data_IF_756166222308
#
_entry.id   IF_756166222308
#
_cell.length_a   1.000
_cell.length_b   1.000
_cell.length_c   1.000
_cell.angle_alpha   90.00
_cell.angle_beta   90.00
_cell.angle_gamma   90.00
#
_symmetry.space_group_name_H-M   'P 1'
#
loop_
_entity.id
_entity.type
_entity.pdbx_description
1 polymer ?
#
# COMPACT_ATOMS: atom_id res chain seq x y z
N UNK A 1 -21.04 -26.04 11.99
CA UNK A 1 -21.78 -25.39 11.95
C UNK A 1 -21.82 -23.60 11.60
N UNK A 2 -22.77 -22.82 11.63
CA UNK A 2 -22.60 -21.62 11.21
C UNK A 2 -22.42 -20.84 12.23
N UNK A 3 -21.74 -19.72 12.42
CA UNK A 3 -21.38 -19.16 13.42
C UNK A 3 -22.19 -18.13 13.49
N UNK A 4 -23.49 -18.64 14.57
CA UNK A 4 -24.57 -17.09 14.70
C UNK A 4 -23.92 -15.92 14.48
N UNK A 5 -24.50 -14.69 14.37
CA UNK A 5 -24.09 -13.12 14.50
C UNK A 5 -23.82 -12.78 15.92
N UNK A 6 -24.50 -13.32 16.78
CA UNK A 6 -24.39 -12.95 18.46
C UNK A 6 -22.31 -13.77 18.75
N UNK A 7 -21.96 -14.69 18.00
CA UNK A 7 -20.60 -15.03 18.18
C UNK A 7 -19.53 -14.35 17.27
N UNK A 8 -19.81 -13.62 16.36
CA UNK A 8 -18.95 -12.87 15.86
C UNK A 8 -18.12 -12.01 16.55
N UNK A 9 -16.98 -12.15 16.84
CA UNK A 9 -15.93 -10.98 17.26
C UNK A 9 -14.96 -10.36 16.59
N UNK A 10 -14.57 -9.48 16.87
CA UNK A 10 -12.77 -8.78 16.29
C UNK A 10 -11.88 -9.72 16.78
N UNK A 11 -11.87 -10.53 17.78
CA UNK A 11 -10.42 -11.54 18.43
C UNK A 11 -10.78 -12.03 17.47
N UNK A 12 -11.02 -13.12 16.74
CA UNK A 12 -11.49 -13.60 16.23
C UNK A 12 -10.79 -13.54 14.57
N UNK A 13 -10.81 -12.03 14.15
CA UNK A 13 -10.45 -11.38 12.69
C UNK A 13 -8.69 -11.19 13.60
N UNK A 14 -8.47 -10.61 14.56
CA UNK A 14 -6.89 -10.07 14.77
C UNK A 14 -6.37 -11.67 14.90
N UNK A 15 -7.25 -12.73 15.40
CA UNK A 15 -6.36 -14.13 15.63
C UNK A 15 -5.94 -14.95 14.57
N UNK A 16 -6.73 -14.25 13.27
CA UNK A 16 -6.61 -15.24 12.31
C UNK A 16 -5.23 -14.73 11.32
N UNK A 17 -4.69 -16.11 10.92
CA UNK A 17 -3.69 -15.87 10.11
C UNK A 17 -2.99 -15.10 9.12
N UNK A 18 -4.32 -15.71 8.11
CA UNK A 18 -4.53 -14.96 6.91
C UNK A 18 -4.38 -13.18 7.43
N UNK A 19 -5.46 -12.90 8.25
CA UNK A 19 -5.16 -11.14 8.36
C UNK A 19 -4.29 -10.65 9.23
N UNK A 20 -3.36 -11.43 10.00
CA UNK A 20 -2.27 -11.46 10.18
C UNK A 20 -0.91 -10.97 8.92
N UNK A 21 -0.97 -11.64 8.16
CA UNK A 21 0.30 -11.65 6.81
C UNK A 21 -0.52 -10.86 6.25
N UNK A 22 -1.65 -10.24 6.28
CA UNK A 22 -1.88 -9.45 5.41
C UNK A 22 -1.65 -7.86 6.34
N UNK A 23 -2.32 -7.47 7.21
CA UNK A 23 -1.84 -6.48 8.30
C UNK A 23 -0.32 -5.52 7.66
N UNK A 24 0.72 -6.04 7.74
CA UNK A 24 1.96 -5.67 7.88
C UNK A 24 2.03 -4.98 6.22
N UNK A 25 1.88 -5.36 5.14
CA UNK A 25 1.55 -5.04 3.84
C UNK A 25 0.73 -3.75 4.14
N UNK A 26 -0.51 -4.05 4.56
CA UNK A 26 -1.85 -2.89 4.40
C UNK A 26 -1.36 -1.41 5.25
N UNK A 27 -0.85 -1.87 6.33
CA UNK A 27 0.00 -1.03 7.28
C UNK A 27 1.45 0.41 6.68
N UNK A 28 2.17 -0.71 6.26
CA UNK A 28 3.47 -0.23 5.70
C UNK A 28 3.29 0.20 4.36
N UNK A 29 2.77 -0.72 3.57
CA UNK A 29 3.22 -0.05 2.20
C UNK A 29 2.19 0.41 1.59
N UNK A 30 0.88 -0.14 1.76
CA UNK A 30 -0.65 0.65 1.20
C UNK A 30 -0.98 1.94 1.85
N UNK A 31 -0.70 1.92 3.03
CA UNK A 31 -0.15 3.21 4.29
C UNK A 31 0.29 3.92 3.52
N UNK A 32 1.87 3.55 3.42
CA UNK A 32 2.51 4.72 2.84
C UNK A 32 2.53 4.96 1.52
N UNK A 33 1.92 4.35 0.30
CA UNK A 33 1.61 4.71 -0.81
C UNK A 33 0.11 5.90 -1.19
N UNK A 34 -1.12 5.67 -0.06
CA UNK A 34 -1.49 6.66 -0.08
C UNK A 34 -1.40 7.57 0.89
N UNK A 35 -0.27 7.80 1.82
CA UNK A 35 0.91 8.63 2.17
C UNK A 35 0.76 9.41 1.72
N UNK A 36 2.11 8.82 0.37
CA UNK A 36 2.97 9.43 -0.40
C UNK A 36 1.68 10.30 -1.57
N UNK A 37 1.02 9.94 -1.99
CA UNK A 37 -0.05 9.64 -2.81
C UNK A 37 -0.61 11.61 -2.37
N UNK A 38 -0.98 11.88 -0.88
CA UNK A 38 -1.99 12.64 -0.56
C UNK A 38 -1.53 13.86 0.23
N UNK A 39 0.34 13.36 0.46
CA UNK A 39 1.10 14.48 1.61
C UNK A 39 2.28 14.43 0.82
N UNK A 40 3.21 13.46 0.25
CA UNK A 40 4.77 13.38 0.14
C UNK A 40 5.12 14.04 -1.20
N UNK A 41 4.42 13.24 -1.80
CA UNK A 41 4.26 13.68 -3.26
C UNK A 41 4.53 15.16 -3.84
N UNK A 42 3.58 15.91 -3.33
CA UNK A 42 3.69 17.98 -3.46
C UNK A 42 4.79 18.06 -3.28
N UNK A 43 5.34 18.11 -1.89
CA UNK A 43 6.51 18.38 -1.37
C UNK A 43 7.98 18.17 -1.67
N UNK A 44 7.83 16.88 -2.27
CA UNK A 44 8.67 16.53 -3.18
C UNK A 44 9.31 16.95 -4.26
N UNK A 45 8.05 17.19 -5.17
CA UNK A 45 7.72 17.77 -6.49
C UNK A 45 8.62 19.65 -6.22
N UNK A 46 8.16 20.23 -5.31
CA UNK A 46 8.25 21.07 -4.87
C UNK A 46 10.47 21.69 -4.73
N UNK A 47 10.11 20.90 -3.35
CA UNK A 47 11.50 20.78 -2.68
C UNK A 47 12.89 20.03 -2.98
N UNK A 48 12.15 19.11 -3.73
CA UNK A 48 13.40 18.41 -4.72
C UNK A 48 13.22 17.90 -5.66
N UNK A 49 12.51 18.35 -6.56
CA UNK A 49 12.46 18.75 -8.16
C UNK A 49 12.49 19.62 -8.74
N UNK A 50 12.29 20.97 -7.51
CA UNK A 50 12.50 22.16 -8.06
C UNK A 50 11.22 22.77 -9.40
N UNK A 51 9.78 21.74 -8.95
CA UNK A 51 8.85 22.50 -9.68
C UNK A 51 8.12 23.64 -8.52
N UNK A 52 7.96 24.38 -9.38
CA UNK A 52 6.76 25.55 -8.75
C UNK A 52 6.01 24.94 -8.46
N UNK A 53 4.92 25.84 -7.86
CA UNK A 53 3.74 25.13 -6.61
C UNK A 53 2.68 24.70 -7.88
N UNK A 54 2.41 25.54 -8.99
CA UNK A 54 1.61 25.35 -10.20
C UNK A 54 1.92 24.00 -10.88
N UNK A 55 3.31 23.81 -10.79
CA UNK A 55 3.51 22.40 -11.48
C UNK A 55 3.45 21.29 -10.84
N UNK A 56 3.46 21.63 -9.71
CA UNK A 56 3.33 20.69 -8.72
C UNK A 56 1.88 19.70 -8.13
N UNK A 57 1.13 20.92 -8.22
CA UNK A 57 -0.21 20.56 -8.43
C UNK A 57 -1.03 19.58 -9.49
N UNK A 58 -0.71 20.39 -10.90
CA UNK A 58 -0.72 19.85 -12.01
C UNK A 58 -0.18 18.46 -11.86
N UNK A 59 0.99 18.15 -11.56
CA UNK A 59 1.74 16.36 -11.17
C UNK A 59 0.55 15.82 -10.16
N UNK A 60 0.12 16.37 -9.05
CA UNK A 60 -0.60 15.48 -8.28
C UNK A 60 -2.03 15.18 -8.94
N UNK A 61 -2.67 16.14 -9.79
CA UNK A 61 -3.54 16.08 -10.32
C UNK A 61 -3.36 14.64 -11.57
N UNK A 62 -2.17 14.53 -12.02
CA UNK A 62 -1.97 13.56 -13.21
C UNK A 62 -1.90 12.07 -12.31
N UNK A 63 -0.97 12.59 -11.14
CA UNK A 63 -0.86 11.51 -10.45
C UNK A 63 -2.57 10.22 -9.84
N UNK A 64 -3.50 11.47 -9.83
CA UNK A 64 -4.93 10.92 -8.98
C UNK A 64 -5.50 10.58 -10.59
N UNK A 65 -5.56 11.31 -12.17
CA UNK A 65 -6.09 10.42 -12.82
C UNK A 65 -5.62 9.24 -13.47
N UNK A 66 -3.80 9.30 -13.39
CA UNK A 66 -3.58 7.95 -13.80
C UNK A 66 -3.97 6.43 -12.27
N UNK A 67 -4.31 7.05 -11.49
CA UNK A 67 -4.94 5.88 -10.24
C UNK A 67 -6.19 5.81 -10.61
N UNK A 68 -7.09 6.74 -11.41
CA UNK A 68 -8.06 6.71 -11.76
C UNK A 68 -8.70 5.54 -12.83
N UNK A 69 -7.80 5.48 -13.60
CA UNK A 69 -7.52 5.07 -15.06
C UNK A 69 -6.94 3.45 -14.58
N UNK A 70 -6.14 3.31 -13.27
CA UNK A 70 -5.72 2.01 -13.35
C UNK A 70 -6.72 1.03 -11.87
N UNK A 71 -7.70 2.14 -11.10
CA UNK A 71 -8.50 1.20 -10.89
C UNK A 71 -9.51 0.80 -11.78
N UNK A 72 -10.08 1.32 -12.67
CA UNK A 72 -10.87 1.68 -13.65
C UNK A 72 -10.65 0.00 -14.19
N UNK A 73 -9.21 0.19 -14.36
CA UNK A 73 -8.36 -1.28 -15.36
C UNK A 73 -8.41 -2.62 -14.83
N UNK A 74 -8.19 -2.00 -12.50
CA UNK A 74 -8.20 -3.22 -12.06
C UNK A 74 -9.66 -3.80 -12.13
N UNK A 75 -11.04 -2.82 -12.54
CA UNK A 75 -12.28 -3.05 -12.51
C UNK A 75 -12.32 -4.32 -13.52
N UNK A 76 -11.94 -4.23 -14.74
CA UNK A 76 -11.90 -4.87 -15.77
C UNK A 76 -11.40 -5.85 -16.42
N UNK A 77 -10.36 -6.27 -15.28
CA UNK A 77 -9.06 -6.88 -15.92
C UNK A 77 -9.23 -8.18 -14.73
N UNK A 78 -9.37 -7.77 -13.14
CA UNK A 78 -9.52 -8.57 -12.17
C UNK A 78 -10.25 -9.82 -12.42
N UNK A 79 -11.70 -9.88 -13.00
CA UNK A 79 -12.59 -10.77 -13.18
C UNK A 79 -11.83 -11.78 -13.85
N UNK A 80 -11.07 -11.22 -15.02
CA UNK A 80 -10.63 -11.91 -15.64
C UNK A 80 -9.34 -13.08 -15.45
N UNK A 81 -8.83 -12.15 -14.86
CA UNK A 81 -7.51 -12.43 -13.90
C UNK A 81 -7.93 -13.95 -13.12
N UNK A 82 -8.76 -13.86 -12.34
CA UNK A 82 -9.54 -14.50 -11.31
C UNK A 82 -9.95 -16.00 -11.78
N UNK A 83 -10.59 -15.92 -12.93
CA UNK A 83 -11.24 -16.86 -14.13
C UNK A 83 -10.00 -17.90 -14.26
N UNK A 84 -8.57 -17.00 -14.22
CA UNK A 84 -7.20 -17.73 -15.04
C UNK A 84 -6.87 -18.24 -13.53
N UNK A 85 -7.33 -17.89 -12.21
CA UNK A 85 -6.64 -18.35 -11.40
C UNK A 85 -5.65 -17.76 -10.65
N UNK A 86 -5.35 -16.47 -10.97
CA UNK A 86 -4.35 -15.36 -10.11
C UNK A 86 -5.40 -15.02 -8.98
N UNK A 87 -5.15 -15.66 -8.46
CA UNK A 87 -5.35 -14.81 -6.94
C UNK A 87 -4.86 -13.52 -6.52
N UNK A 88 -5.65 -12.87 -5.27
CA UNK A 88 -4.84 -11.51 -4.90
C UNK A 88 -3.48 -11.95 -4.71
N UNK A 89 -3.46 -13.04 -3.37
CA UNK A 89 -1.87 -13.33 -3.15
C UNK A 89 -1.21 -13.55 -4.02
N UNK A 90 -1.47 -14.05 -5.38
CA UNK A 90 -0.29 -14.35 -6.25
C UNK A 90 0.11 -12.97 -6.99
N UNK A 91 -1.31 -11.68 -7.21
CA UNK A 91 -1.19 -11.02 -7.61
C UNK A 91 -0.11 -9.69 -6.88
N UNK A 92 -0.54 -9.89 -5.51
CA UNK A 92 0.44 -9.23 -4.33
C UNK A 92 1.98 -9.41 -4.58
N UNK A 93 2.16 -10.96 -4.81
CA UNK A 93 3.42 -11.56 -4.59
C UNK A 93 4.08 -11.27 -5.49
N UNK A 94 3.74 -10.92 -6.97
CA UNK A 94 4.44 -10.64 -8.63
C UNK A 94 4.55 -8.83 -8.30
N UNK A 95 3.59 -8.41 -7.98
CA UNK A 95 3.23 -6.74 -8.11
C UNK A 95 4.02 -5.92 -7.49
N UNK A 96 3.94 -6.35 -5.78
CA UNK A 96 4.76 -5.73 -4.80
C UNK A 96 6.23 -5.63 -4.86
N UNK A 97 7.29 -6.45 -5.73
CA UNK A 97 8.59 -6.72 -5.87
C UNK A 97 8.62 -5.53 -7.06
N UNK A 98 7.85 -5.06 -8.09
CA UNK A 98 7.78 -3.93 -9.07
C UNK A 98 7.48 -2.71 -8.67
N UNK A 99 6.34 -2.46 -7.15
CA UNK A 99 6.37 -1.06 -7.10
C UNK A 99 7.28 -0.90 -6.11
N UNK A 100 8.65 -1.68 -5.37
CA UNK A 100 9.27 -1.40 -4.76
C UNK A 100 10.67 -1.31 -4.93
N UNK A 101 10.70 -1.78 -6.65
CA UNK A 101 11.59 -1.56 -7.55
C UNK A 101 11.67 -0.07 -8.10
N UNK A 102 9.90 0.26 -8.27
CA UNK A 102 9.94 1.87 -9.08
C UNK A 102 10.33 2.78 -7.67
N UNK A 103 9.68 2.42 -6.93
CA UNK A 103 10.12 3.04 -5.33
C UNK A 103 11.65 3.29 -5.13
N UNK A 104 12.43 2.20 -5.45
CA UNK A 104 13.75 2.25 -4.92
C UNK A 104 14.51 3.03 -6.32
N UNK A 105 14.36 3.32 -7.53
CA UNK A 105 14.56 3.85 -8.66
C UNK A 105 14.20 5.25 -8.34
N UNK A 106 12.93 6.03 -8.13
CA UNK A 106 12.72 7.17 -7.01
C UNK A 106 13.16 7.44 -6.54
N UNK A 107 13.56 6.92 -5.27
CA UNK A 107 14.49 7.60 -4.56
C UNK A 107 15.85 7.75 -4.95
N UNK A 108 16.18 6.97 -5.75
CA UNK A 108 17.88 7.02 -6.38
C UNK A 108 17.76 8.19 -7.39
N UNK A 109 17.06 8.67 -8.34
CA UNK A 109 17.05 9.27 -9.49
C UNK A 109 17.04 10.80 -8.23
N UNK A 110 16.39 11.25 -7.39
CA UNK A 110 16.63 12.02 -6.64
C UNK A 110 15.70 13.09 -7.23
N UNK A 111 16.69 14.50 -7.13
CA UNK A 111 15.73 15.56 -8.46
C UNK A 111 15.14 15.31 -10.07
N UNK A 112 15.36 13.46 -10.02
CA UNK A 112 14.85 13.87 -11.56
C UNK A 112 13.37 13.17 -11.51
N UNK A 113 13.34 12.73 -9.97
CA UNK A 113 12.07 12.39 -9.92
C UNK A 113 10.62 13.30 -9.69
N UNK A 114 10.14 13.55 -11.38
CA UNK A 114 8.85 14.39 -11.27
C UNK A 114 7.63 13.65 -10.67
N UNK A 115 6.43 14.02 -11.10
CA UNK A 115 5.42 13.41 -11.08
C UNK A 115 5.02 12.17 -11.71
N UNK A 116 5.51 12.14 -12.89
CA UNK A 116 5.91 10.89 -13.68
C UNK A 116 6.23 9.66 -12.92
N UNK A 117 7.33 9.52 -11.87
CA UNK A 117 8.33 8.70 -11.31
C UNK A 117 6.95 8.47 -10.30
N UNK A 118 6.16 8.81 -9.34
CA UNK A 118 5.41 9.36 -8.65
C UNK A 118 4.17 8.69 -9.01
N UNK A 119 3.25 8.62 -10.03
CA UNK A 119 2.21 8.13 -10.83
C UNK A 119 2.58 6.94 -11.19
N UNK A 120 3.78 6.23 -11.89
CA UNK A 120 4.55 5.01 -12.14
C UNK A 120 4.13 3.80 -10.41
N UNK A 121 4.89 4.52 -9.19
CA UNK A 121 5.02 3.77 -8.35
C UNK A 121 3.62 3.71 -7.31
N UNK A 122 2.48 4.54 -7.93
CA UNK A 122 1.21 4.64 -7.11
C UNK A 122 0.32 3.76 -8.01
N UNK A 123 0.55 3.75 -9.46
CA UNK A 123 0.04 2.69 -10.35
C UNK A 123 0.61 1.07 -9.74
N UNK A 124 1.68 0.85 -9.73
CA UNK A 124 2.39 -0.32 -9.72
C UNK A 124 1.91 -0.61 -8.11
N UNK A 125 1.74 0.09 -7.22
CA UNK A 125 1.46 -0.24 -5.75
C UNK A 125 -0.10 -0.60 -5.73
N UNK A 126 -1.10 -0.40 -6.70
CA UNK A 126 -2.73 -0.13 -7.25
C UNK A 126 -3.15 -1.93 -6.62
N UNK A 127 -1.71 -2.65 -6.92
CA UNK A 127 -1.99 -4.22 -7.00
C UNK A 127 -2.48 -4.29 -5.23
N UNK A 128 -2.06 -3.71 -4.33
CA UNK A 128 -2.73 -3.81 -2.74
C UNK A 128 -3.67 -3.84 -3.19
N UNK A 129 -4.57 -2.63 -3.45
CA UNK A 129 -5.58 -2.61 -3.03
C UNK A 129 -6.85 -3.96 -3.60
N UNK A 130 -5.99 -5.05 -3.87
CA UNK A 130 -6.58 -6.46 -4.19
C UNK A 130 -7.07 -6.82 -2.75
N UNK A 131 -6.19 -6.90 -1.95
CA UNK A 131 -5.98 -7.23 -0.60
C UNK A 131 -7.57 -6.99 0.15
N UNK A 132 -8.15 -6.42 0.53
CA UNK A 132 -9.00 -5.82 0.53
C UNK A 132 -10.17 -6.15 0.70
N UNK A 133 -10.70 -6.79 -0.75
CA UNK A 133 -11.82 -7.67 -0.78
C UNK A 133 -11.35 -9.21 -0.78
N UNK A 134 -10.15 -9.34 -1.03
CA UNK A 134 -9.70 -10.71 -0.47
C UNK A 134 -9.34 -11.08 0.75
N UNK A 135 -9.42 -9.83 1.52
CA UNK A 135 -9.70 -10.32 2.82
C UNK A 135 -11.00 -10.54 3.86
N UNK A 136 -12.45 -9.31 3.00
CA UNK A 136 -13.15 -9.73 3.45
C UNK A 136 -13.75 -11.17 2.55
N UNK A 137 -13.25 -11.74 1.73
CA UNK A 137 -14.11 -13.09 1.20
C UNK A 137 -13.35 -14.22 1.90
N UNK A 138 -12.17 -13.74 2.83
CA UNK A 138 -11.42 -15.23 3.39
C UNK A 138 -11.99 -15.71 5.14
N UNK A 139 -13.09 -14.57 5.15
CA UNK A 139 -14.14 -14.79 6.15
C UNK A 139 -15.42 -15.60 6.01
N UNK A 140 -16.15 -15.81 7.07
CA UNK A 140 -17.43 -16.34 6.79
C UNK A 140 -18.19 -14.59 6.40
N UNK A 141 -19.43 -14.94 6.11
CA UNK A 141 -20.21 -13.78 5.75
C UNK A 141 -20.71 -13.18 7.16
N UNK A 142 -20.81 -13.69 8.55
CA UNK A 142 -21.12 -13.05 9.94
C UNK A 142 -19.63 -11.90 10.22
N UNK A 143 -18.82 -12.39 9.52
CA UNK A 143 -17.37 -11.40 10.17
C UNK A 143 -16.99 -11.04 9.04
N UNK A 144 -17.42 -10.78 7.74
CA UNK A 144 -16.57 -10.32 6.28
C UNK A 144 -16.61 -8.65 6.94
N UNK A 145 -18.13 -8.13 7.19
CA UNK A 145 -17.96 -6.69 7.57
C UNK A 145 -17.21 -6.36 8.78
N UNK A 146 -16.70 -7.22 9.59
CA UNK A 146 -15.34 -6.75 10.70
C UNK A 146 -14.46 -7.11 10.52
N UNK A 147 -14.43 -7.67 9.55
CA UNK A 147 -13.22 -8.10 8.99
C UNK A 147 -12.59 -6.93 7.78
N UNK A 148 -12.96 -6.54 6.82
CA UNK A 148 -13.18 -5.36 6.28
C UNK A 148 -12.54 -4.05 6.81
N UNK A 149 -13.56 -3.72 8.03
CA UNK A 149 -13.22 -2.55 8.97
C UNK A 149 -12.59 -2.47 9.74
N UNK A 150 -11.67 -3.89 10.34
CA UNK A 150 -10.61 -4.20 11.18
C UNK A 150 -9.44 -4.03 9.99
N UNK A 151 -9.67 -4.42 9.09
CA UNK A 151 -8.50 -4.23 7.71
C UNK A 151 -8.63 -2.78 7.36
N UNK A 152 -9.48 -1.51 7.09
CA UNK A 152 -9.19 -0.36 6.93
C UNK A 152 -8.57 0.05 7.84
N UNK A 153 -8.95 -0.25 9.29
CA UNK A 153 -8.27 0.51 10.28
C UNK A 153 -6.65 0.50 10.21
N UNK A 154 -6.47 -1.01 10.00
CA UNK A 154 -5.28 -1.08 9.63
C UNK A 154 -4.25 0.48 8.60
N UNK A 155 -5.28 -0.36 7.54
CA UNK A 155 -4.97 0.93 6.41
C UNK A 155 -4.25 2.38 6.67
N UNK A 156 -5.70 3.03 7.95
CA UNK A 156 -5.48 4.22 7.52
C UNK A 156 -4.43 4.26 8.99
N UNK A 157 -4.62 3.77 10.10
CA UNK A 157 -3.33 3.63 11.25
C UNK A 157 -1.92 3.75 10.13
N UNK A 158 -1.91 3.28 9.40
CA UNK A 158 -0.93 3.24 8.27
C UNK A 158 -0.58 4.20 7.93
N UNK A 159 -1.50 5.03 7.12
CA UNK A 159 -2.02 6.54 6.88
C UNK A 159 -1.11 7.03 7.42
N UNK A 160 -1.62 7.26 8.56
CA UNK A 160 -1.41 8.29 9.83
C UNK A 160 0.33 7.97 10.20
N UNK A 161 0.80 6.96 10.60
CA UNK A 161 2.08 6.70 11.09
C UNK A 161 3.21 7.04 9.56
N UNK A 162 2.66 6.46 8.71
CA UNK A 162 3.68 6.85 7.23
C UNK A 162 3.83 8.26 6.97
N UNK A 163 2.87 9.23 7.67
CA UNK A 163 2.55 10.42 6.80
C UNK A 163 3.31 11.30 7.82
N UNK A 164 3.19 10.89 9.50
CA UNK A 164 3.72 11.54 10.74
C UNK A 164 5.15 11.21 10.33
N UNK A 165 5.58 9.94 10.06
CA UNK A 165 6.83 9.40 10.41
C UNK A 165 7.81 9.95 9.45
N UNK A 166 7.22 9.90 7.95
CA UNK A 166 8.05 10.43 7.11
C UNK A 166 8.70 11.94 6.84
N UNK A 167 7.96 12.66 7.91
CA UNK A 167 8.07 14.16 7.88
C UNK A 167 9.13 13.95 9.08
N UNK A 168 8.80 13.63 10.58
CA UNK A 168 9.40 13.70 11.31
C UNK A 168 11.13 12.89 10.87
N UNK A 169 11.31 11.92 10.13
CA UNK A 169 12.54 11.37 9.53
C UNK A 169 13.18 12.55 8.52
N UNK A 170 12.35 13.22 8.07
CA UNK A 170 12.95 14.36 7.19
C UNK A 170 13.72 15.02 8.09
N UNK A 171 12.59 16.34 9.05
CA UNK A 171 13.23 17.16 10.49
C UNK A 171 14.35 16.45 10.67
N UNK A 172 14.53 15.32 11.35
CA UNK A 172 15.88 15.05 12.12
C UNK A 172 16.95 14.97 11.00
N UNK A 173 16.78 14.37 9.59
CA UNK A 173 17.64 13.99 8.99
C UNK A 173 18.09 15.72 8.77
N UNK A 174 17.56 16.86 8.60
CA UNK A 174 17.44 18.27 7.98
C UNK A 174 18.74 18.65 9.43
N UNK A 175 18.16 18.52 10.56
CA UNK A 175 18.82 18.37 11.95
C UNK A 175 19.99 18.26 11.56
N UNK A 176 20.42 17.01 11.31
CA UNK A 176 21.61 16.04 11.01
C UNK A 176 22.63 17.12 9.91
N UNK A 177 21.81 17.90 9.31
CA UNK A 177 22.77 18.76 8.46
C UNK A 177 22.53 18.41 6.93
N UNK A 178 21.92 17.00 6.89
CA UNK A 178 21.38 16.89 5.30
C UNK A 178 20.60 18.37 4.33
N UNK A 179 21.02 18.28 3.39
CA UNK A 179 20.02 18.97 2.56
C UNK A 179 18.66 18.64 2.34
N UNK A 180 17.76 19.06 1.85
CA UNK A 180 16.75 18.94 1.74
C UNK A 180 16.64 17.80 0.80
N UNK A 181 17.23 17.61 -0.12
CA UNK A 181 16.40 16.50 -1.31
C UNK A 181 17.28 15.32 -0.44
N UNK A 182 18.41 15.26 0.30
CA UNK A 182 19.01 14.10 0.78
C UNK A 182 18.42 13.76 1.91
N UNK A 183 17.78 14.50 2.37
CA UNK A 183 17.03 14.18 4.24
C UNK A 183 15.52 13.59 3.49
N UNK A 184 14.58 14.24 2.30
CA UNK A 184 13.84 13.04 1.43
C UNK A 184 13.90 11.93 0.78
N UNK A 185 15.08 11.97 0.67
CA UNK A 185 15.69 10.72 0.08
C UNK A 185 16.24 9.43 0.65
N UNK A 186 16.72 9.97 2.32
CA UNK A 186 16.99 9.39 3.49
C UNK A 186 15.41 8.63 4.43
N UNK A 187 14.52 9.61 4.35
CA UNK A 187 13.59 9.36 4.93
C UNK A 187 12.56 8.29 4.00
N UNK A 188 12.40 8.34 2.59
CA UNK A 188 12.12 7.30 1.86
C UNK A 188 12.41 6.25 2.04
N UNK A 189 13.89 6.08 1.60
CA UNK A 189 14.72 5.09 1.90
C UNK A 189 14.32 4.39 3.45
N UNK A 190 14.44 4.60 4.59
CA UNK A 190 13.87 4.09 5.52
C UNK A 190 12.35 3.60 5.74
N UNK A 191 11.50 4.55 4.53
CA UNK A 191 9.96 3.68 4.29
C UNK A 191 10.45 2.58 3.25
N UNK A 192 11.13 2.70 2.39
CA UNK A 192 11.22 1.26 1.41
C UNK A 192 11.82 0.40 2.16
N UNK A 193 12.74 0.78 3.39
CA UNK A 193 12.84 -0.52 4.54
C UNK A 193 11.88 -1.12 5.20
N UNK A 194 10.93 -0.52 5.59
CA UNK A 194 9.88 -0.81 6.45
C UNK A 194 8.74 -1.34 5.26
N UNK A 195 8.64 -0.96 3.59
CA UNK A 195 7.86 -1.94 3.15
C UNK A 195 8.71 -3.04 2.83
N UNK A 196 10.00 -3.24 2.60
CA UNK A 196 10.56 -4.45 2.34
C UNK A 196 10.51 -5.57 3.58
N UNK A 197 10.29 -4.96 4.40
CA UNK A 197 10.32 -5.87 6.04
C UNK A 197 8.74 -6.30 5.83
N UNK A 198 7.76 -5.81 5.66
CA UNK A 198 6.68 -5.82 6.01
C UNK A 198 6.23 -7.24 4.56
N UNK A 199 6.76 -7.06 3.09
CA UNK A 199 6.52 -7.98 2.17
C UNK A 199 7.62 -8.92 2.22
N UNK A 200 8.59 -9.26 3.05
CA UNK A 200 9.71 -10.32 3.35
C UNK A 200 8.58 -11.29 4.82
N UNK A 201 8.06 -10.73 5.57
CA UNK A 201 7.11 -10.69 6.62
C UNK A 201 5.85 -11.39 5.98
N UNK A 202 5.57 -11.09 4.58
CA UNK A 202 3.97 -11.27 3.71
C UNK A 202 4.96 -12.50 3.36
N UNK A 203 6.06 -12.70 2.84
CA UNK A 203 6.16 -13.88 1.65
C UNK A 203 6.43 -15.15 2.40
N UNK A 204 7.25 -14.96 4.21
CA UNK A 204 7.54 -16.00 5.14
C UNK A 204 6.05 -16.36 6.12
N UNK A 205 5.00 -15.57 6.05
CA UNK A 205 3.84 -15.93 6.88
C UNK A 205 3.30 -16.86 6.38
N UNK A 206 2.74 -18.42 6.94
CA UNK A 206 1.87 -19.06 6.57
C UNK A 206 0.66 -18.99 6.77
N UNK A 207 0.14 -18.56 5.42
CA UNK A 207 -1.71 -18.49 5.93
C UNK A 207 -2.47 -19.65 6.39
N UNK A 208 -3.18 -19.75 6.82
CA UNK A 208 -4.57 -20.88 7.06
C UNK A 208 -4.77 -21.44 5.38
N UNK A 209 -5.06 -22.76 5.05
CA UNK A 209 -5.53 -23.23 3.97
C UNK A 209 -7.18 -22.32 4.18
N UNK A 210 -7.16 -21.67 2.92
CA UNK A 210 -8.61 -20.98 2.24
C UNK A 210 -9.52 -22.24 2.97
N UNK A 211 -10.57 -21.99 3.68
CA UNK A 211 -11.85 -23.22 3.96
C UNK A 211 -12.15 -23.06 2.38
N UNK A 212 -11.90 -24.83 1.92
CA UNK A 212 -12.34 -25.17 0.50
C UNK A 212 -13.85 -24.64 0.30
N UNK A 213 -14.03 -23.70 -0.32
CA UNK A 213 -15.41 -23.08 -1.17
C UNK A 213 -15.49 -24.22 -2.43
N UNK A 214 -15.54 -24.95 -2.44
CA UNK A 214 -15.90 -26.13 -3.32
C UNK A 214 -17.69 -26.35 -2.69
N UNK A 215 -18.37 -25.57 -4.27
CA UNK A 215 -19.73 -26.16 -4.07
C UNK A 215 -20.22 -27.35 -3.66
N UNK A 216 -21.01 -27.77 -2.69
CA UNK A 216 -21.23 -29.17 -2.53
C UNK A 216 -22.85 -29.38 -3.39
#
# INVERSE_FOLDING_TARGET
PPVSPQQASYAQVWRSRYFQKMSPVAFSHYGGVIAIQTLWAGPWMVRVAGYTPLQAATGLFWINACMLVTFWAWGLVNPWLSQHGWSANRLITWGVPVSLTVLAVNIAAGPATGWAGWALFCMASSVLGLAQPAVGMAFPQALAGRALTAYNLVIFAGVFVMQWGIGLLIDVFQAMGLADAASFQAALAVFLCCCLASYAFFHGAKADPTPDNSPQ
#
